data_IF_492667562619
#
_entry.id   IF_492667562619
#
_cell.length_a   1.000
_cell.length_b   1.000
_cell.length_c   1.000
_cell.angle_alpha   90.00
_cell.angle_beta   90.00
_cell.angle_gamma   90.00
#
_symmetry.space_group_name_H-M   'P 1'
#
loop_
_entity.id
_entity.type
_entity.pdbx_description
1 polymer ?
#
# COMPACT_ATOMS: atom_id res chain seq x y z
N UNK A 1 -9.49 14.06 15.34
CA UNK A 1 -9.87 14.32 13.88
C UNK A 1 -9.11 13.14 13.19
N UNK A 2 -9.17 12.00 12.53
CA UNK A 2 -8.21 11.99 11.03
C UNK A 2 -8.66 12.13 9.99
N UNK A 3 -7.86 12.99 9.20
CA UNK A 3 -7.92 13.59 7.93
C UNK A 3 -7.56 12.25 7.40
N UNK A 4 -8.26 12.12 5.73
CA UNK A 4 -8.20 11.56 5.03
C UNK A 4 -7.80 11.77 3.65
N UNK A 5 -7.41 11.38 2.73
CA UNK A 5 -6.27 12.05 1.70
C UNK A 5 -6.24 10.32 0.48
N UNK A 6 -6.35 11.14 -0.98
CA UNK A 6 -6.25 10.33 -1.94
C UNK A 6 -4.47 10.50 -3.03
N UNK A 7 -4.06 9.85 -2.69
CA UNK A 7 -2.57 9.84 -3.73
C UNK A 7 -2.90 9.47 -5.00
N UNK A 8 -2.79 10.49 -5.85
CA UNK A 8 -2.92 11.06 -7.71
C UNK A 8 -1.14 10.83 -7.73
N UNK A 9 -1.29 9.57 -8.92
CA UNK A 9 0.46 9.67 -9.46
C UNK A 9 1.12 9.46 -8.19
N UNK A 10 0.86 8.21 -6.86
CA UNK A 10 1.42 8.60 -5.99
C UNK A 10 2.92 7.82 -6.20
N UNK A 11 3.59 7.16 -7.52
CA UNK A 11 4.52 6.45 -7.15
C UNK A 11 5.01 5.21 -6.56
N UNK A 12 5.73 5.65 -6.05
CA UNK A 12 6.46 4.58 -4.77
C UNK A 12 6.07 4.66 -3.65
N UNK A 13 5.32 5.65 -3.20
CA UNK A 13 4.52 6.36 -1.96
C UNK A 13 5.10 7.04 -1.25
N UNK A 14 6.06 7.83 -1.87
CA UNK A 14 7.30 8.84 -0.36
C UNK A 14 6.30 9.59 0.04
N UNK A 15 5.26 10.48 -0.67
CA UNK A 15 4.85 11.09 -0.07
C UNK A 15 3.36 10.72 0.59
N UNK A 16 2.71 9.75 0.50
CA UNK A 16 2.15 8.85 1.24
C UNK A 16 2.35 8.68 2.49
N UNK A 17 3.69 7.99 2.62
CA UNK A 17 4.29 7.95 3.78
C UNK A 17 4.67 9.31 4.23
N UNK A 18 4.71 10.31 3.95
CA UNK A 18 4.96 11.17 4.55
C UNK A 18 3.51 11.55 5.63
N UNK A 19 2.25 11.55 4.60
CA UNK A 19 1.12 11.87 5.45
C UNK A 19 0.96 11.05 6.47
N UNK A 20 1.04 9.51 5.81
CA UNK A 20 1.10 9.18 7.11
C UNK A 20 1.41 9.05 8.06
N UNK A 21 2.54 9.12 8.51
CA UNK A 21 4.28 9.84 9.68
C UNK A 21 3.05 11.33 10.10
N UNK A 22 1.81 12.06 9.53
CA UNK A 22 2.35 13.23 9.90
C UNK A 22 0.57 13.17 10.57
N UNK A 23 0.15 11.53 10.30
CA UNK A 23 -1.38 11.30 10.77
C UNK A 23 -2.35 11.35 10.10
N UNK A 24 -2.50 11.41 8.79
CA UNK A 24 -3.30 11.55 7.89
C UNK A 24 -3.83 10.22 7.32
N UNK A 25 -4.89 9.77 6.89
CA UNK A 25 -5.13 8.48 6.20
C UNK A 25 -5.23 8.42 4.97
N UNK A 26 -4.57 7.45 4.47
CA UNK A 26 -5.10 7.36 2.51
C UNK A 26 -6.63 6.18 2.92
N UNK A 27 -6.75 6.48 1.67
CA UNK A 27 -8.30 5.70 1.05
C UNK A 27 -7.79 5.16 -0.11
N UNK A 28 -6.78 5.85 -0.96
CA UNK A 28 -6.69 5.53 -2.34
C UNK A 28 -5.41 5.99 -2.75
N UNK A 29 -4.38 5.06 -3.44
CA UNK A 29 -3.48 5.66 -4.21
C UNK A 29 -3.37 5.27 -5.54
N UNK A 30 -3.71 5.76 -6.67
CA UNK A 30 -3.47 5.79 -8.01
C UNK A 30 -2.17 6.16 -8.78
N UNK A 31 -1.40 4.26 -9.08
CA UNK A 31 -0.42 4.69 -10.07
C UNK A 31 -0.70 3.91 -11.11
N UNK A 32 -0.15 4.10 -12.34
CA UNK A 32 -0.16 3.43 -13.25
C UNK A 32 0.61 2.11 -13.73
N UNK A 33 2.38 2.45 -12.89
CA UNK A 33 3.45 1.68 -13.28
C UNK A 33 3.05 0.41 -12.28
N UNK A 34 3.20 -0.36 -12.47
CA UNK A 34 3.37 -1.66 -11.82
C UNK A 34 3.96 -2.08 -10.97
N UNK A 35 5.26 -1.57 -10.57
CA UNK A 35 6.68 -1.60 -10.03
C UNK A 35 6.32 -1.17 -8.71
N UNK A 36 5.77 0.49 -9.13
CA UNK A 36 5.30 1.20 -8.15
C UNK A 36 4.24 1.01 -7.40
N UNK A 37 2.80 0.12 -8.12
CA UNK A 37 2.04 -0.01 -7.40
C UNK A 37 2.39 -1.60 -6.81
N UNK A 38 3.20 -2.33 -6.76
CA UNK A 38 3.79 -3.13 -6.09
C UNK A 38 4.51 -2.69 -4.49
N UNK A 39 5.40 -1.65 -4.91
CA UNK A 39 5.92 -1.22 -3.83
C UNK A 39 4.57 -0.94 -2.45
N UNK A 40 3.67 0.39 -3.51
CA UNK A 40 2.57 0.55 -2.98
C UNK A 40 2.06 -0.29 -2.13
N UNK A 41 1.41 -1.37 -2.42
CA UNK A 41 1.16 -2.61 -1.87
C UNK A 41 1.80 -3.45 -0.77
N UNK A 42 3.31 -3.27 -0.94
CA UNK A 42 3.91 -4.08 0.19
C UNK A 42 4.06 -3.06 1.44
N UNK A 43 4.00 -1.55 0.99
CA UNK A 43 4.12 -0.88 2.50
C UNK A 43 2.47 -0.48 2.90
N UNK A 44 1.46 -0.97 2.09
CA UNK A 44 -0.01 -1.09 2.86
C UNK A 44 0.20 -2.41 3.72
N UNK A 45 0.69 -3.82 3.21
CA UNK A 45 1.04 -4.82 3.92
C UNK A 45 1.69 -4.45 5.36
N UNK A 46 2.75 -4.01 5.06
CA UNK A 46 3.39 -3.32 6.24
C UNK A 46 2.64 -2.48 7.31
N UNK A 47 1.87 -1.87 7.32
CA UNK A 47 1.37 -1.08 7.99
C UNK A 47 0.20 -1.87 8.33
N UNK A 48 -0.28 -2.42 7.83
CA UNK A 48 -0.91 -3.39 8.67
C UNK A 48 -1.10 -4.63 9.49
N UNK A 49 -0.43 -4.86 8.96
CA UNK A 49 0.98 -6.05 9.62
C UNK A 49 1.37 -5.59 10.82
N UNK A 50 1.94 -4.32 11.02
CA UNK A 50 2.44 -3.17 12.19
C UNK A 50 1.56 -3.21 13.37
N UNK A 51 0.27 -2.47 12.88
CA UNK A 51 -0.70 -2.06 13.52
C UNK A 51 -1.40 -3.23 14.61
N UNK A 52 -1.23 -4.53 13.69
CA UNK A 52 -2.38 -5.77 14.15
C UNK A 52 -1.05 -6.58 14.57
N UNK A 53 -0.03 -5.96 15.22
CA UNK A 53 0.75 -7.08 15.86
C UNK A 53 1.48 -8.14 15.15
N UNK A 54 1.23 -8.10 13.81
CA UNK A 54 1.80 -9.42 13.04
C UNK A 54 3.15 -8.85 12.30
N UNK A 55 4.25 -8.15 12.89
CA UNK A 55 5.17 -7.41 11.61
C UNK A 55 6.01 -8.45 11.94
N UNK A 56 6.28 -9.59 12.59
CA UNK A 56 7.05 -11.08 12.01
C UNK A 56 6.91 -11.42 10.82
N UNK A 57 5.08 -11.65 9.94
CA UNK A 57 5.14 -12.23 8.58
C UNK A 57 6.19 -11.04 7.46
N UNK A 58 6.05 -9.73 7.80
CA UNK A 58 6.63 -8.78 7.28
C UNK A 58 8.49 -9.05 7.60
N UNK A 59 8.95 -9.12 8.17
CA UNK A 59 10.33 -9.71 8.75
C UNK A 59 10.34 -11.01 7.67
N UNK A 60 9.91 -12.05 7.57
CA UNK A 60 9.90 -13.35 7.26
C UNK A 60 10.12 -13.05 5.65
N UNK A 61 9.07 -11.82 4.85
CA UNK A 61 9.07 -11.23 3.89
C UNK A 61 10.41 -11.06 3.24
N UNK A 62 10.83 -10.23 3.75
CA UNK A 62 12.15 -9.04 4.30
C UNK A 62 13.28 -10.26 3.86
N UNK A 63 13.38 -11.43 4.78
CA UNK A 63 14.66 -12.28 4.74
C UNK A 63 14.21 -13.28 3.51
N UNK A 64 13.24 -13.16 2.78
CA UNK A 64 12.88 -13.76 1.27
C UNK A 64 12.69 -15.49 2.26
N UNK A 65 12.39 -15.52 3.39
CA UNK A 65 11.46 -16.86 4.00
C UNK A 65 10.07 -17.17 3.41
N UNK A 66 9.31 -15.90 2.87
CA UNK A 66 8.02 -16.36 2.20
C UNK A 66 8.28 -14.89 0.38
N UNK A 67 7.31 -15.35 -0.06
CA UNK A 67 7.03 -14.27 -1.20
C UNK A 67 6.34 -13.33 -1.03
N UNK A 68 6.53 -12.31 -2.12
CA UNK A 68 5.43 -11.22 -1.90
C UNK A 68 4.24 -12.05 -2.25
N UNK A 69 3.64 -12.64 -2.73
CA UNK A 69 2.56 -13.06 -3.37
C UNK A 69 1.67 -13.52 -1.74
N UNK A 70 2.57 -14.34 -1.04
CA UNK A 70 2.46 -14.87 0.51
C UNK A 70 2.21 -13.49 1.23
N UNK A 71 3.04 -12.68 1.39
CA UNK A 71 2.96 -11.51 1.78
C UNK A 71 1.65 -11.17 1.80
N UNK A 72 1.51 -10.56 0.57
CA UNK A 72 -0.52 -10.08 0.00
C UNK A 72 -1.13 -11.24 0.43
N UNK A 73 -1.37 -12.45 0.62
CA UNK A 73 -2.33 -13.34 1.35
C UNK A 73 -2.54 -13.47 2.51
N UNK A 74 -1.30 -12.90 3.29
CA UNK A 74 -1.26 -12.63 4.66
C UNK A 74 -2.41 -11.18 5.44
N UNK A 75 -2.72 -10.65 3.86
CA UNK A 75 -3.38 -9.11 4.53
C UNK A 75 -4.54 -8.96 3.89
N UNK A 76 -5.74 -8.33 4.71
CA UNK A 76 -7.08 -8.17 3.45
C UNK A 76 -6.83 -7.80 2.33
N UNK A 77 -7.98 -8.52 1.41
CA UNK A 77 -7.94 -7.97 0.15
C UNK A 77 -8.15 -6.25 -0.15
N UNK A 78 -8.88 -5.82 0.66
CA UNK A 78 -9.66 -3.91 0.86
C UNK A 78 -8.30 -3.54 0.97
N UNK A 79 -7.32 -4.01 1.59
CA UNK A 79 -6.43 -2.75 2.06
C UNK A 79 -5.06 -3.09 1.16
N UNK A 80 -5.03 -4.45 -0.08
CA UNK A 80 -4.49 -4.05 -1.30
C UNK A 80 -5.13 -3.45 -2.60
N UNK A 81 -6.56 -3.92 -2.41
CA UNK A 81 -7.48 -2.80 -3.33
C UNK A 81 -7.43 -1.43 -3.63
N UNK A 82 -6.70 -0.75 -2.27
CA UNK A 82 -6.67 0.14 -2.29
C UNK A 82 -5.79 0.88 -3.02
N UNK A 83 -4.98 -0.07 -3.47
CA UNK A 83 -3.73 0.48 -4.59
C UNK A 83 -4.35 0.12 -5.99
N UNK A 84 -4.92 1.50 -6.79
CA UNK A 84 -5.59 1.17 -8.36
C UNK A 84 -4.65 1.04 -8.72
N UNK A 85 -4.04 0.11 -9.72
CA UNK A 85 -3.10 -0.27 -10.51
C UNK A 85 -4.08 0.50 -12.27
N UNK A 86 -4.43 1.89 -12.49
CA UNK A 86 -5.08 2.11 -13.48
C UNK A 86 -4.32 3.56 -14.22
N UNK A 87 -4.72 4.06 -15.24
CA UNK A 87 -4.55 5.43 -15.65
C UNK A 87 -5.41 6.43 -15.42
N UNK A 88 -5.44 7.68 -14.93
CA UNK A 88 -6.26 8.57 -15.02
C UNK A 88 -6.90 9.27 -16.03
N UNK A 89 -7.61 8.92 -16.98
CA UNK A 89 -8.77 9.52 -17.85
C UNK A 89 -10.34 9.18 -18.10
N UNK A 90 -10.72 9.70 -19.12
CA UNK A 90 -12.70 9.27 -19.57
C UNK A 90 -12.73 7.97 -19.93
N UNK A 91 -11.65 6.81 -20.08
CA UNK A 91 -12.07 5.44 -20.29
C UNK A 91 -11.94 4.52 -19.00
N UNK A 92 -11.45 4.83 -17.72
CA UNK A 92 -11.24 4.55 -16.63
C UNK A 92 -12.04 5.27 -15.52
N UNK A 93 -12.61 6.57 -15.49
CA UNK A 93 -13.36 6.99 -14.57
C UNK A 93 -14.45 7.70 -15.04
#
# INVERSE_FOLDING_TARGET
MTYNFIDLFAGAGGLSEGFIQAGFEPIAHVEIEKSACNTLRTRAAYHYLKTNNKYKTYICYLKGEITREQLYLSVPKNILDSIINLPIGNEYN
#
